data_IF_127562328139
#
_entry.id   IF_127562328139
#
_cell.length_a   1.000
_cell.length_b   1.000
_cell.length_c   1.000
_cell.angle_alpha   90.00
_cell.angle_beta   90.00
_cell.angle_gamma   90.00
#
_symmetry.space_group_name_H-M   'P 1'
#
loop_
_entity.id
_entity.type
_entity.pdbx_description
1 polymer ?
#
# COMPACT_ATOMS: atom_id res chain seq x y z
N UNK A 1 8.48 11.03 -12.27
CA UNK A 1 7.45 11.94 -11.83
C UNK A 1 6.07 12.00 -13.28
N UNK A 2 6.51 12.26 -14.36
CA UNK A 2 5.58 11.70 -15.58
C UNK A 2 5.02 10.72 -15.78
N UNK A 3 5.89 9.79 -15.52
CA UNK A 3 5.41 8.12 -15.74
C UNK A 3 4.35 7.64 -14.67
N UNK A 4 4.43 8.35 -13.58
CA UNK A 4 3.32 8.03 -12.75
C UNK A 4 2.18 8.62 -12.80
N UNK A 5 2.02 9.80 -13.29
CA UNK A 5 0.97 10.67 -14.02
C UNK A 5 0.05 10.15 -14.58
N UNK A 6 1.16 9.74 -16.39
CA UNK A 6 0.58 8.95 -17.18
C UNK A 6 -0.46 8.05 -17.05
N UNK A 7 0.43 7.03 -16.03
CA UNK A 7 -0.04 5.98 -16.23
C UNK A 7 -1.23 5.75 -14.70
N UNK A 8 -1.38 6.55 -13.91
CA UNK A 8 -2.95 7.21 -12.87
C UNK A 8 -3.49 7.83 -14.13
N UNK A 9 -3.42 8.36 -15.27
CA UNK A 9 -4.41 8.55 -16.10
C UNK A 9 -5.15 7.75 -16.76
N UNK A 10 -4.29 6.97 -17.33
CA UNK A 10 -4.34 5.77 -17.79
C UNK A 10 -5.34 5.24 -17.55
N UNK A 11 -4.70 4.52 -16.20
CA UNK A 11 -5.93 3.81 -15.01
C UNK A 11 -7.09 4.22 -14.98
N UNK A 12 -7.28 5.29 -14.63
CA UNK A 12 -8.68 6.20 -14.13
C UNK A 12 -9.63 6.23 -15.47
N UNK A 13 -9.43 6.32 -16.83
CA UNK A 13 -9.42 6.24 -17.80
C UNK A 13 -10.30 4.92 -18.38
N UNK A 14 -9.41 4.21 -17.89
CA UNK A 14 -9.66 2.36 -18.69
C UNK A 14 -10.41 1.46 -17.81
N UNK A 15 -11.52 2.14 -17.26
CA UNK A 15 -12.44 1.31 -16.34
C UNK A 15 -12.22 0.57 -15.14
N UNK A 16 -11.03 0.13 -15.22
CA UNK A 16 -10.40 -0.91 -14.02
C UNK A 16 -11.12 -0.37 -12.84
N UNK A 17 -10.87 -1.00 -12.02
CA UNK A 17 -11.72 -0.59 -10.76
C UNK A 17 -10.66 -0.17 -9.75
N UNK A 18 -9.57 1.38 -10.41
CA UNK A 18 -8.79 2.01 -9.54
C UNK A 18 -9.44 3.10 -8.41
N UNK A 19 -8.64 3.08 -7.00
CA UNK A 19 -9.41 3.80 -6.35
C UNK A 19 -9.27 5.14 -6.00
N UNK A 20 -9.00 5.70 -7.23
CA UNK A 20 -8.62 6.92 -7.79
C UNK A 20 -7.17 7.12 -7.85
N UNK A 21 -7.47 8.45 -9.22
CA UNK A 21 -5.89 8.99 -9.32
C UNK A 21 -5.29 9.06 -8.30
N UNK A 22 -3.27 8.60 -8.38
CA UNK A 22 -2.42 9.39 -7.83
C UNK A 22 -1.59 9.78 -8.87
N UNK A 23 -1.14 10.98 -8.34
CA UNK A 23 -0.30 12.05 -8.96
C UNK A 23 1.43 12.04 -8.32
N UNK A 24 2.32 12.61 -8.82
CA UNK A 24 3.44 12.88 -8.16
C UNK A 24 3.95 14.12 -8.62
N UNK A 25 5.05 14.55 -7.56
CA UNK A 25 6.00 16.21 -7.75
C UNK A 25 7.46 15.49 -7.71
N UNK A 26 8.26 16.39 -8.53
CA UNK A 26 9.99 17.18 -7.53
C UNK A 26 9.92 18.18 -6.57
N UNK A 27 10.69 17.74 -5.72
CA UNK A 27 10.88 19.35 -4.76
C UNK A 27 12.28 19.34 -4.59
N UNK A 28 12.83 20.63 -5.16
CA UNK A 28 13.86 20.96 -4.72
C UNK A 28 14.09 21.47 -3.61
N UNK A 29 15.24 22.53 -3.13
CA UNK A 29 15.47 22.91 -2.13
C UNK A 29 16.67 23.76 -2.82
N UNK A 30 16.76 25.39 -2.94
CA UNK A 30 17.93 25.79 -2.99
C UNK A 30 17.36 27.53 -2.66
N UNK A 31 18.89 28.31 -1.59
CA UNK A 31 18.53 29.06 -1.15
C UNK A 31 17.71 29.68 -0.25
N UNK A 32 17.07 28.15 0.42
CA UNK A 32 15.63 28.84 1.52
C UNK A 32 14.57 28.85 0.46
N UNK A 33 14.59 28.62 -0.96
CA UNK A 33 13.03 28.07 -1.13
C UNK A 33 12.98 26.72 -1.77
N UNK A 34 11.37 26.39 -2.29
CA UNK A 34 11.41 24.91 -2.63
C UNK A 34 11.25 25.23 -4.31
N UNK A 35 11.45 24.26 -4.57
CA UNK A 35 11.55 24.45 -6.25
C UNK A 35 10.54 22.75 -6.68
N UNK A 36 9.29 23.80 -7.27
CA UNK A 36 8.53 22.96 -8.00
C UNK A 36 9.17 21.76 -9.59
N UNK A 37 8.84 20.70 -9.65
CA UNK A 37 9.77 20.02 -10.80
C UNK A 37 11.02 20.46 -11.04
N UNK A 38 12.18 20.87 -10.58
CA UNK A 38 13.35 21.31 -11.46
C UNK A 38 14.05 20.73 -12.16
N UNK A 39 14.23 21.81 -13.24
CA UNK A 39 15.08 20.88 -13.64
C UNK A 39 16.38 20.08 -13.48
N UNK A 40 16.91 19.44 -14.80
CA UNK A 40 18.02 18.55 -14.30
C UNK A 40 19.67 19.82 -13.77
N UNK A 41 19.63 20.55 -14.56
CA UNK A 41 20.74 21.67 -13.94
C UNK A 41 19.91 22.58 -12.95
N UNK A 42 19.03 22.83 -12.43
CA UNK A 42 18.91 23.09 -11.16
C UNK A 42 18.63 22.43 -10.00
N UNK A 43 18.68 20.67 -10.12
CA UNK A 43 18.81 19.92 -9.30
C UNK A 43 20.06 19.37 -8.78
N UNK A 44 21.25 20.28 -9.37
CA UNK A 44 22.84 19.64 -9.40
C UNK A 44 23.16 20.91 -8.38
N UNK A 45 22.36 22.07 -8.46
CA UNK A 45 22.37 23.16 -7.31
C UNK A 45 21.78 23.02 -6.24
N UNK A 46 20.79 22.04 -6.31
CA UNK A 46 19.63 21.77 -5.40
C UNK A 46 20.61 21.30 -4.13
N UNK A 47 19.86 21.75 -2.83
CA UNK A 47 20.45 20.73 -1.95
C UNK A 47 19.22 19.33 -1.40
N UNK A 48 18.40 19.58 -1.94
CA UNK A 48 17.32 18.70 -1.66
C UNK A 48 17.13 17.94 -3.45
N UNK A 49 17.02 16.41 -3.58
CA UNK A 49 16.11 15.98 -4.44
C UNK A 49 14.87 14.95 -3.98
N UNK A 50 13.58 15.59 -3.78
CA UNK A 50 12.40 14.70 -3.60
C UNK A 50 11.82 14.09 -4.21
N UNK A 51 11.23 13.38 -4.45
CA UNK A 51 9.69 12.71 -5.05
C UNK A 51 8.75 12.54 -4.21
N UNK A 52 7.36 13.26 -4.23
CA UNK A 52 6.42 12.96 -3.33
C UNK A 52 5.05 12.70 -4.48
N UNK A 53 4.48 11.45 -4.24
CA UNK A 53 3.75 11.10 -4.89
C UNK A 53 2.12 10.36 -3.79
N UNK A 54 1.26 10.84 -4.26
CA UNK A 54 -0.25 10.79 -3.17
C UNK A 54 -1.40 10.66 -3.84
N UNK A 55 -2.46 10.65 -3.03
CA UNK A 55 -3.54 10.80 -3.82
C UNK A 55 -3.91 12.36 -3.20
N UNK A 56 -5.17 12.73 -3.45
CA UNK A 56 -5.86 13.62 -3.16
C UNK A 56 -5.68 14.37 -1.38
N UNK A 57 -5.42 13.55 -0.32
CA UNK A 57 -6.08 13.19 1.17
C UNK A 57 -5.08 12.61 1.43
N UNK A 58 -3.63 12.15 0.50
CA UNK A 58 -2.75 11.14 1.43
C UNK A 58 -1.48 11.11 0.84
N UNK A 59 -0.12 11.20 1.51
CA UNK A 59 1.30 11.03 1.05
C UNK A 59 1.04 9.81 0.73
N UNK A 60 1.63 8.36 -0.23
CA UNK A 60 2.03 7.52 -0.38
C UNK A 60 3.63 6.89 -0.71
N UNK A 61 3.95 7.84 -1.31
CA UNK A 61 5.53 7.63 -1.62
C UNK A 61 6.49 8.87 -1.44
N UNK A 62 7.66 8.94 -0.31
CA UNK A 62 8.79 9.89 -0.56
C UNK A 62 9.81 9.03 -0.46
N UNK A 63 10.51 9.85 -1.50
CA UNK A 63 12.10 9.19 -2.29
C UNK A 63 13.08 10.63 -2.06
N UNK A 64 13.95 10.69 -1.34
CA UNK A 64 14.67 11.72 -0.94
C UNK A 64 15.91 11.39 -0.98
N UNK A 65 17.09 12.08 -1.89
CA UNK A 65 18.66 12.75 -1.46
C UNK A 65 19.03 13.67 -1.40
N UNK A 66 19.21 14.16 -0.29
CA UNK A 66 19.59 15.38 0.88
C UNK A 66 21.04 15.50 1.20
N UNK A 67 21.06 16.89 1.55
CA UNK A 67 22.78 17.43 2.03
C UNK A 67 23.09 17.86 3.63
N UNK A 68 21.84 17.11 4.45
CA UNK A 68 21.97 17.24 5.66
C UNK A 68 20.47 18.17 6.21
N UNK A 69 19.52 18.82 4.95
CA UNK A 69 18.63 19.17 5.84
C UNK A 69 17.98 19.10 7.09
N UNK A 70 17.02 20.09 7.70
CA UNK A 70 16.47 19.92 8.75
C UNK A 70 15.17 18.83 8.75
N UNK A 71 14.92 18.34 10.05
CA UNK A 71 13.55 17.85 9.85
C UNK A 71 12.40 18.62 9.51
N UNK A 72 12.38 19.94 9.84
CA UNK A 72 11.48 21.03 9.56
C UNK A 72 11.37 21.22 7.73
N UNK A 73 12.35 21.54 7.37
CA UNK A 73 12.33 21.52 6.12
C UNK A 73 12.43 20.95 5.43
N UNK A 74 12.66 19.34 5.63
CA UNK A 74 12.08 17.90 4.97
C UNK A 74 10.76 17.98 5.11
N UNK A 75 10.15 17.91 6.48
CA UNK A 75 8.84 18.06 6.42
C UNK A 75 7.65 19.41 5.72
N UNK A 76 8.00 20.19 5.22
CA UNK A 76 7.37 21.38 4.62
C UNK A 76 7.53 21.48 3.11
N UNK A 77 9.00 20.71 3.06
CA UNK A 77 8.97 20.00 1.17
C UNK A 77 7.94 18.99 0.95
N UNK A 78 7.75 18.22 1.87
CA UNK A 78 7.21 16.99 1.82
C UNK A 78 5.34 17.53 1.34
N UNK A 79 4.93 18.37 2.50
CA UNK A 79 3.95 18.95 2.38
C UNK A 79 3.71 20.02 1.14
N UNK A 80 4.84 20.99 0.56
CA UNK A 80 4.81 21.49 -0.78
C UNK A 80 4.85 20.55 -1.77
N UNK A 81 5.11 19.51 -1.89
CA UNK A 81 5.05 18.41 -3.21
C UNK A 81 3.35 18.14 -2.98
N UNK A 82 3.04 17.93 -1.61
CA UNK A 82 2.07 17.09 -1.92
C UNK A 82 0.42 18.06 -2.07
N UNK A 83 1.01 19.62 -2.03
CA UNK A 83 -0.05 20.04 -2.35
C UNK A 83 -0.08 20.65 -3.74
N UNK A 84 0.90 20.29 -4.43
CA UNK A 84 1.00 20.67 -6.09
C UNK A 84 0.86 19.86 -7.06
N UNK A 85 0.29 17.90 -6.58
CA UNK A 85 0.36 17.37 -6.93
C UNK A 85 -1.59 16.88 -6.82
N UNK A 86 -2.24 17.95 -6.27
CA UNK A 86 -3.68 18.16 -6.25
C UNK A 86 -4.00 18.37 -7.67
N UNK A 87 -3.83 19.73 -7.84
CA UNK A 87 -4.34 20.22 -9.27
C UNK A 87 -3.93 18.91 -10.36
N UNK A 88 -3.20 18.49 -10.50
CA UNK A 88 -2.58 17.55 -11.63
C UNK A 88 -4.05 16.12 -11.28
N UNK A 89 -4.09 15.64 -10.07
CA UNK A 89 -5.19 14.77 -9.49
C UNK A 89 -6.69 15.01 -10.33
N UNK A 90 -7.31 16.68 -10.21
CA UNK A 90 -8.11 17.02 -10.41
C UNK A 90 -8.33 16.85 -11.54
N UNK A 91 -7.22 17.22 -12.70
CA UNK A 91 -6.88 17.46 -14.20
C UNK A 91 -7.30 15.76 -14.65
N UNK A 92 -6.80 14.80 -13.93
CA UNK A 92 -7.20 13.29 -14.52
C UNK A 92 -8.42 13.03 -13.86
N UNK A 93 -9.18 13.66 -12.81
CA UNK A 93 -10.31 13.12 -12.54
C UNK A 93 -11.63 13.96 -13.62
N UNK A 94 -11.29 15.08 -13.87
CA UNK A 94 -11.98 15.92 -14.97
C UNK A 94 -11.73 14.71 -16.68
N UNK A 95 -10.56 14.55 -16.61
CA UNK A 95 -10.42 13.89 -17.50
C UNK A 95 -11.26 12.70 -17.94
N UNK A 96 -11.17 11.93 -16.58
CA UNK A 96 -11.84 10.48 -16.48
C UNK A 96 -13.13 10.95 -16.78
N UNK A 97 -13.88 12.14 -15.94
CA UNK A 97 -15.29 12.12 -16.41
C UNK A 97 -16.11 12.22 -17.76
N UNK A 98 -15.27 12.82 -18.94
CA UNK A 98 -15.36 12.99 -20.33
C UNK A 98 -15.55 11.62 -21.41
N UNK A 99 -14.30 11.07 -20.71
CA UNK A 99 -13.68 9.75 -21.57
C UNK A 99 -14.88 8.69 -21.02
N UNK A 100 -15.22 8.84 -19.64
CA UNK A 100 -16.75 7.61 -19.75
C UNK A 100 -16.39 5.91 -20.26
N UNK A 101 -15.71 5.41 -19.93
CA UNK A 101 -15.78 3.90 -20.20
C UNK A 101 -16.68 2.96 -19.24
N UNK A 102 -16.73 1.88 -19.49
CA UNK A 102 -18.01 1.13 -18.22
C UNK A 102 -17.33 0.29 -17.35
N UNK A 103 -17.33 0.89 -16.53
CA UNK A 103 -16.43 -0.22 -15.40
C UNK A 103 -16.37 -1.53 -15.45
N UNK A 104 -15.70 -2.28 -15.17
CA UNK A 104 -15.25 -3.42 -15.36
C UNK A 104 -15.96 -4.58 -14.01
N UNK A 105 -16.77 -5.21 -14.66
CA UNK A 105 -17.23 -5.59 -12.74
C UNK A 105 -16.19 -6.88 -12.32
N UNK A 106 -16.26 -6.65 -10.82
CA UNK A 106 -15.56 -7.73 -10.64
C UNK A 106 -16.29 -8.58 -9.71
N UNK A 107 -15.95 -9.23 -9.98
CA UNK A 107 -16.66 -10.89 -9.22
C UNK A 107 -16.04 -11.10 -7.87
N UNK A 108 -16.78 -10.17 -6.96
CA UNK A 108 -16.54 -10.25 -5.57
C UNK A 108 -16.75 -12.19 -4.93
N UNK A 109 -15.88 -13.19 -5.25
CA UNK A 109 -15.92 -14.07 -4.60
C UNK A 109 -15.72 -13.87 -2.72
N UNK A 110 -17.36 -14.20 -2.51
CA UNK A 110 -17.11 -14.57 -0.84
C UNK A 110 -16.62 -15.75 -0.10
N UNK A 111 -16.02 -15.32 0.55
CA UNK A 111 -14.69 -16.01 1.13
C UNK A 111 -15.13 -16.03 2.91
N UNK A 112 -16.15 -15.63 2.78
CA UNK A 112 -16.47 -15.14 4.44
C UNK A 112 -16.39 -16.75 5.41
N UNK A 113 -17.69 -17.61 4.68
CA UNK A 113 -17.48 -19.01 5.54
C UNK A 113 -15.91 -19.96 5.47
N UNK A 114 -15.13 -19.38 4.89
CA UNK A 114 -13.98 -20.39 4.78
C UNK A 114 -13.05 -19.69 5.52
N UNK A 115 -13.42 -17.66 5.55
CA UNK A 115 -12.56 -17.36 6.69
C UNK A 115 -12.88 -17.58 8.04
N UNK A 116 -14.08 -18.14 8.06
CA UNK A 116 -14.58 -18.10 9.40
C UNK A 116 -14.80 -19.40 10.19
N UNK A 117 -14.76 -20.38 8.94
CA UNK A 117 -13.94 -21.89 9.40
C UNK A 117 -12.45 -22.20 9.78
N UNK A 118 -11.66 -21.15 9.15
CA UNK A 118 -10.69 -21.53 9.46
C UNK A 118 -10.43 -20.08 11.04
N UNK A 119 -10.65 -19.28 10.98
CA UNK A 119 -10.57 -18.85 12.27
C UNK A 119 -10.94 -19.04 13.60
N UNK A 120 -12.30 -20.02 13.28
CA UNK A 120 -12.66 -20.44 14.37
C UNK A 120 -12.04 -21.59 14.78
N UNK A 121 -11.15 -22.38 14.03
CA UNK A 121 -10.09 -23.60 14.20
C UNK A 121 -8.67 -23.42 14.59
N UNK A 122 -8.41 -22.05 13.89
CA UNK A 122 -6.97 -21.70 14.24
C UNK A 122 -6.20 -20.56 14.26
N UNK A 123 -7.50 -19.76 15.24
CA UNK A 123 -7.60 -18.24 14.83
C UNK A 123 -6.29 -18.42 16.59
N UNK A 124 -6.82 -19.62 17.79
CA UNK A 124 -5.54 -19.47 18.74
C UNK A 124 -4.67 -20.30 18.63
N UNK A 125 -4.19 -21.26 17.89
CA UNK A 125 -2.98 -21.39 17.54
C UNK A 125 -2.14 -20.48 16.46
N UNK A 126 -2.77 -19.63 15.93
CA UNK A 126 -1.70 -18.85 14.67
C UNK A 126 -1.67 -18.00 16.29
N UNK A 127 -2.36 -17.44 17.31
CA UNK A 127 -1.87 -16.26 18.23
C UNK A 127 -0.87 -16.80 19.47
N UNK A 128 -0.76 -18.06 19.51
CA UNK A 128 0.17 -18.64 19.87
C UNK A 128 1.55 -18.81 19.58
N UNK A 129 1.36 -19.34 18.18
CA UNK A 129 2.67 -19.32 17.58
C UNK A 129 3.71 -17.36 17.38
N UNK A 130 2.32 -16.91 17.07
CA UNK A 130 3.06 -15.41 17.28
C UNK A 130 3.14 -15.15 18.64
N UNK A 131 3.59 -15.56 19.20
CA UNK A 131 4.06 -15.00 21.23
C UNK A 131 5.08 -15.68 20.90
N UNK A 132 5.61 -16.35 20.21
CA UNK A 132 7.53 -17.41 20.02
C UNK A 132 8.25 -16.38 19.37
N UNK A 133 8.94 -16.30 20.38
CA UNK A 133 10.24 -15.03 20.22
C UNK A 133 11.12 -15.43 19.29
N UNK A 134 11.45 -16.59 19.36
CA UNK A 134 12.56 -17.86 18.58
C UNK A 134 11.62 -17.66 17.05
N UNK A 135 12.62 -16.99 16.12
CA UNK A 135 12.26 -16.83 14.34
C UNK A 135 12.17 -18.54 14.54
N UNK A 136 12.31 -19.49 14.24
CA UNK A 136 12.65 -20.81 13.71
C UNK A 136 11.55 -21.56 14.16
N UNK A 137 11.57 -21.90 15.67
CA UNK A 137 10.27 -22.23 16.36
C UNK A 137 8.47 -21.32 15.83
N UNK A 138 8.95 -20.41 15.29
CA UNK A 138 7.54 -19.59 14.47
C UNK A 138 7.26 -19.99 13.83
N UNK A 139 8.45 -20.05 12.95
CA UNK A 139 7.97 -20.44 11.54
C UNK A 139 7.59 -21.75 11.23
N UNK A 140 8.31 -22.75 11.83
CA UNK A 140 7.94 -24.04 11.96
C UNK A 140 6.13 -24.23 12.31
N UNK A 141 5.67 -24.01 13.63
CA UNK A 141 4.56 -23.56 14.05
C UNK A 141 3.24 -23.15 12.89
N UNK A 142 3.60 -21.97 12.42
CA UNK A 142 2.81 -21.36 11.54
C UNK A 142 2.93 -22.50 10.26
N UNK A 143 3.85 -23.04 9.77
CA UNK A 143 4.17 -23.95 8.25
C UNK A 143 3.14 -25.35 8.92
N UNK A 144 2.93 -25.85 10.06
CA UNK A 144 2.19 -26.99 10.46
C UNK A 144 0.89 -26.31 10.49
N UNK A 145 0.52 -25.34 10.97
CA UNK A 145 -0.91 -24.83 10.67
C UNK A 145 -1.31 -24.68 9.63
N UNK A 146 -0.66 -23.89 8.52
CA UNK A 146 -0.80 -23.25 7.16
C UNK A 146 -1.16 -25.12 6.43
N UNK A 147 -0.12 -26.34 6.80
CA UNK A 147 -0.33 -27.69 6.37
C UNK A 147 -1.78 -28.59 6.78
N UNK A 148 -2.12 -28.16 7.93
CA UNK A 148 -3.33 -28.46 8.89
C UNK A 148 -4.66 -28.28 8.37
N UNK A 149 -4.37 -26.33 7.65
CA UNK A 149 -5.45 -25.43 7.12
C UNK A 149 -5.61 -25.97 5.96
N UNK A 150 -4.66 -26.72 5.01
CA UNK A 150 -5.17 -27.10 3.96
C UNK A 150 -5.72 -28.08 3.60
N UNK A 151 -5.01 -29.47 4.17
CA UNK A 151 -5.88 -30.72 4.96
C UNK A 151 -7.23 -30.42 5.44
N UNK A 152 -7.69 -29.52 5.90
CA UNK A 152 -9.60 -29.24 6.49
C UNK A 152 -10.03 -29.05 5.39
N UNK A 153 -9.69 -29.09 4.20
CA UNK A 153 -10.36 -27.93 3.07
C UNK A 153 -10.22 -29.46 2.05
N UNK A 154 -9.11 -30.23 1.72
CA UNK A 154 -8.79 -31.15 0.68
C UNK A 154 -10.32 -32.13 0.10
N UNK A 155 -11.46 -32.36 0.68
CA UNK A 155 -12.33 -33.16 0.51
C UNK A 155 -12.90 -31.93 -0.35
N UNK A 156 -12.95 -30.69 -0.34
CA UNK A 156 -14.04 -29.39 -0.92
C UNK A 156 -13.23 -29.31 -2.52
N UNK A 157 -13.95 -29.84 -3.45
CA UNK A 157 -13.07 -29.67 -4.61
C UNK A 157 -13.69 -28.45 -5.15
N UNK A 158 -14.51 -27.59 -4.39
CA UNK A 158 -14.89 -26.18 -5.06
C UNK A 158 -14.23 -25.04 -4.27
N UNK A 159 -13.16 -25.32 -3.03
CA UNK A 159 -12.12 -25.25 -2.63
C UNK A 159 -10.62 -24.97 -3.14
N UNK A 160 -9.61 -23.95 -3.55
CA UNK A 160 -8.58 -24.33 -4.26
C UNK A 160 -7.69 -23.63 -2.80
N UNK A 161 -6.45 -24.14 -2.81
CA UNK A 161 -5.50 -24.12 -1.74
C UNK A 161 -5.20 -22.78 -1.61
N UNK A 162 -4.85 -22.06 -2.69
CA UNK A 162 -4.78 -20.45 -2.67
C UNK A 162 -6.24 -19.66 -2.38
N UNK A 163 -7.07 -20.54 -2.56
CA UNK A 163 -8.02 -19.53 -1.56
C UNK A 163 -8.10 -19.49 0.05
N UNK A 164 -8.00 -20.52 0.40
CA UNK A 164 -7.52 -21.41 1.77
C UNK A 164 -6.50 -20.46 2.46
N UNK A 165 -5.25 -20.57 1.62
CA UNK A 165 -4.39 -19.60 1.74
C UNK A 165 -4.33 -18.17 2.20
N UNK A 166 -5.08 -17.43 1.48
CA UNK A 166 -5.59 -16.21 1.59
C UNK A 166 -5.94 -16.03 2.65
N UNK A 167 -6.78 -16.54 2.65
CA UNK A 167 -7.80 -16.38 4.40
C UNK A 167 -7.08 -16.17 5.19
N UNK A 168 -6.35 -17.58 5.65
CA UNK A 168 -5.33 -17.70 6.61
C UNK A 168 -4.68 -16.51 6.83
N UNK A 169 -3.69 -16.29 5.60
CA UNK A 169 -2.90 -15.06 5.38
C UNK A 169 -3.45 -13.67 6.09
N UNK A 170 -4.88 -13.58 5.82
CA UNK A 170 -5.68 -12.87 6.49
C UNK A 170 -6.00 -12.38 7.69
N UNK A 171 -6.10 -13.96 8.49
CA UNK A 171 -6.30 -14.03 9.39
C UNK A 171 -5.59 -13.64 10.13
N UNK A 172 -3.75 -14.49 10.04
CA UNK A 172 -2.68 -13.93 10.33
C UNK A 172 -2.37 -12.33 9.97
N UNK A 173 -2.62 -11.49 9.58
CA UNK A 173 -2.36 -9.98 9.28
C UNK A 173 -3.30 -9.08 10.27
N UNK A 174 -4.83 -9.78 10.86
CA UNK A 174 -5.47 -9.55 11.52
C UNK A 174 -4.62 -9.60 12.62
N UNK A 175 -4.43 -10.46 13.12
CA UNK A 175 -3.58 -10.68 14.47
C UNK A 175 -2.67 -10.68 14.92
N UNK A 176 -1.84 -10.33 13.37
CA UNK A 176 -0.46 -9.40 13.69
C UNK A 176 -0.78 -7.96 13.83
N UNK A 177 -1.29 -7.59 13.26
CA UNK A 177 -1.59 -6.18 13.52
C UNK A 177 -2.48 -5.74 14.54
N UNK A 178 -3.49 -6.56 15.02
CA UNK A 178 -4.09 -6.04 15.81
C UNK A 178 -2.85 -6.23 17.94
N UNK A 179 -2.36 -7.14 17.58
CA UNK A 179 -1.53 -7.08 18.44
C UNK A 179 -0.40 -6.05 18.62
N UNK A 180 0.04 -4.98 17.62
CA UNK A 180 0.75 -3.87 17.28
C UNK A 180 0.02 -3.08 17.71
N UNK A 181 -1.03 -2.87 17.61
CA UNK A 181 -2.06 -1.52 17.51
C UNK A 181 -2.17 -1.19 19.01
N UNK A 182 -2.60 -2.42 19.36
CA UNK A 182 -3.48 -2.19 20.42
C UNK A 182 -2.77 -3.17 21.58
N UNK A 183 -2.10 -3.82 21.62
CA UNK A 183 -0.84 -4.15 22.65
C UNK A 183 0.39 -3.66 22.94
N UNK A 184 0.67 -3.36 21.76
CA UNK A 184 1.95 -2.96 21.34
C UNK A 184 2.89 -3.80 21.35
N UNK A 185 2.71 -4.57 21.27
CA UNK A 185 3.45 -5.98 20.98
C UNK A 185 4.26 -6.45 19.22
N UNK A 186 5.11 -6.17 19.19
CA UNK A 186 6.13 -6.54 18.28
C UNK A 186 6.44 -7.79 18.28
N UNK A 187 6.35 -8.77 16.81
CA UNK A 187 6.85 -9.67 16.83
C UNK A 187 8.50 -10.03 16.70
#
# INVERSE_FOLDING_TARGET
VLSIIASSAALAISGLPFQGPIAASRVGFKDGKYLLNPSLDELKESELDLVVAGTKDAVLMVESETSGLSEKVMLDAVKFGHEQLIPIIEAIEKLSKKVEKPKWEILENDHSEIKKKISEKFENDLRNAFKEIDKKKRSTSISEIENQCKEMFVDDESITDNQVMSQLKSLEKDIVRTAILKEKRRI
#
